data_IF_478210011328
#
_entry.id   IF_478210011328
#
_cell.length_a   1.000
_cell.length_b   1.000
_cell.length_c   1.000
_cell.angle_alpha   90.00
_cell.angle_beta   90.00
_cell.angle_gamma   90.00
#
_symmetry.space_group_name_H-M   'P 1'
#
loop_
_entity.id
_entity.type
_entity.pdbx_description
1 polymer ?
#
# COMPACT_ATOMS: atom_id res chain seq x y z
N UNK A 1 10.30 2.52 5.01
CA UNK A 1 10.21 2.39 3.03
C UNK A 1 11.20 1.74 2.35
N UNK A 2 11.32 1.18 1.39
CA UNK A 2 11.96 0.01 1.05
C UNK A 2 12.18 0.85 -0.82
N UNK A 3 11.28 0.89 -1.30
CA UNK A 3 10.97 1.56 -2.51
C UNK A 3 10.24 2.20 -2.74
N UNK A 4 9.90 2.60 -4.27
CA UNK A 4 9.07 3.24 -4.83
C UNK A 4 8.54 3.19 -6.11
N UNK A 5 6.99 3.15 -6.69
CA UNK A 5 6.60 2.95 -7.74
C UNK A 5 6.95 1.79 -8.31
N UNK A 6 6.81 0.29 -7.31
CA UNK A 6 6.97 -1.02 -8.08
C UNK A 6 5.76 -1.54 -8.18
N UNK A 7 6.15 -2.80 -8.84
CA UNK A 7 4.82 -4.33 -9.46
C UNK A 7 4.75 -4.86 -8.65
N UNK A 8 3.85 -5.47 -7.49
CA UNK A 8 3.41 -6.65 -7.04
C UNK A 8 2.66 -7.54 -8.18
N UNK A 9 2.81 -9.14 -8.37
CA UNK A 9 2.26 -9.89 -9.55
C UNK A 9 1.42 -10.51 -8.38
N UNK A 10 0.22 -10.79 -8.12
CA UNK A 10 -1.27 -11.27 -7.73
C UNK A 10 -1.40 -12.23 -8.50
N UNK A 11 -2.33 -12.76 -7.89
CA UNK A 11 -2.82 -14.03 -8.52
C UNK A 11 -3.67 -13.55 -9.69
N UNK A 12 -4.44 -12.72 -9.53
CA UNK A 12 -5.50 -11.87 -10.16
C UNK A 12 -5.03 -11.01 -11.17
N UNK A 13 -3.47 -10.67 -11.52
CA UNK A 13 -2.51 -10.04 -11.97
C UNK A 13 -2.02 -9.10 -11.54
N UNK A 14 -1.19 -7.83 -12.46
CA UNK A 14 -0.06 -6.80 -12.27
C UNK A 14 -0.69 -5.72 -11.74
N UNK A 15 -0.12 -5.15 -10.25
CA UNK A 15 -0.36 -3.95 -10.15
C UNK A 15 0.98 -2.92 -9.62
N UNK A 16 0.54 -2.54 -10.32
CA UNK A 16 2.04 -1.00 -10.72
C UNK A 16 1.96 -0.09 -9.56
N UNK A 17 3.36 0.98 -9.59
CA UNK A 17 3.06 2.09 -8.54
C UNK A 17 2.71 2.18 -7.37
N UNK A 18 3.33 0.60 -6.81
CA UNK A 18 3.06 0.33 -5.34
C UNK A 18 4.33 0.83 -4.76
N UNK A 19 4.53 1.50 -3.33
CA UNK A 19 5.09 1.55 -2.58
C UNK A 19 5.70 0.19 -1.78
N UNK A 20 6.90 -0.27 -1.56
CA UNK A 20 7.49 -1.39 -0.92
C UNK A 20 7.79 -1.36 0.63
N UNK A 21 7.36 -1.66 1.37
CA UNK A 21 7.92 -1.63 2.49
C UNK A 21 8.80 -2.76 3.40
N UNK A 22 8.71 -2.65 4.53
CA UNK A 22 9.63 -3.07 5.32
C UNK A 22 8.92 -3.82 6.83
N UNK A 23 7.65 -3.31 7.03
CA UNK A 23 6.56 -3.83 8.40
C UNK A 23 5.98 -5.20 7.48
N UNK A 24 5.35 -5.67 8.76
CA UNK A 24 4.53 -6.67 7.87
C UNK A 24 3.46 -6.40 7.78
N UNK A 25 2.21 -7.16 7.48
CA UNK A 25 0.95 -7.05 6.88
C UNK A 25 0.62 -8.61 6.73
N UNK A 26 -0.05 -9.09 7.28
CA UNK A 26 -1.01 -10.55 7.21
C UNK A 26 -2.87 -10.19 6.58
N UNK A 27 -2.54 -11.42 6.50
CA UNK A 27 -4.38 -11.57 5.51
C UNK A 27 -5.48 -11.33 6.06
N UNK A 28 -6.46 -10.15 5.39
CA UNK A 28 -6.98 -9.39 6.42
C UNK A 28 -6.51 -7.99 6.90
N UNK A 29 -5.49 -7.31 6.54
CA UNK A 29 -4.90 -6.69 7.14
C UNK A 29 -4.87 -5.49 5.77
N UNK A 30 -5.26 -5.74 4.47
CA UNK A 30 -5.61 -5.35 2.92
C UNK A 30 -6.80 -4.28 3.10
N UNK A 31 -6.07 -3.04 2.90
CA UNK A 31 -6.78 -1.89 2.71
C UNK A 31 -6.89 -1.20 3.91
N UNK A 32 -6.28 -1.61 4.97
CA UNK A 32 -6.08 -1.12 5.68
C UNK A 32 -5.00 0.19 5.94
N UNK A 33 -4.88 1.18 6.70
CA UNK A 33 -4.27 2.25 6.51
C UNK A 33 -2.93 2.47 7.01
N UNK A 34 -1.63 3.05 6.60
CA UNK A 34 -0.48 3.76 6.20
C UNK A 34 -0.26 5.04 7.19
N UNK A 35 0.21 5.15 8.07
CA UNK A 35 0.45 6.53 8.25
C UNK A 35 1.98 7.13 8.24
N UNK A 36 2.30 8.07 8.80
CA UNK A 36 3.55 8.02 9.92
C UNK A 36 3.09 9.70 10.54
N UNK A 37 3.17 9.64 11.57
CA UNK A 37 2.46 10.68 12.47
C UNK A 37 1.26 11.29 11.99
N UNK A 38 0.67 12.17 11.79
CA UNK A 38 -0.71 12.34 11.21
C UNK A 38 -0.54 12.58 9.76
N UNK A 39 0.41 12.15 8.77
CA UNK A 39 0.52 12.41 7.53
C UNK A 39 -0.04 10.84 7.20
N UNK A 40 -1.23 10.85 6.40
CA UNK A 40 -1.85 9.45 5.70
C UNK A 40 -0.60 9.42 4.95
N UNK A 41 -0.54 8.28 4.02
CA UNK A 41 0.56 7.42 3.41
C UNK A 41 -0.15 6.63 2.09
N UNK A 42 -0.80 5.80 2.82
CA UNK A 42 -1.23 4.89 1.56
C UNK A 42 -2.48 3.80 2.43
N UNK A 43 -2.84 3.18 1.59
CA UNK A 43 -3.64 1.91 2.19
C UNK A 43 -2.85 0.74 1.72
N UNK A 44 -2.68 -0.52 2.54
CA UNK A 44 -2.31 -1.93 2.38
C UNK A 44 -2.69 -2.37 1.49
N UNK A 45 -1.83 -2.63 0.09
CA UNK A 45 -2.85 -3.74 -0.82
C UNK A 45 -2.25 -5.00 -0.94
N UNK A 46 -1.46 -5.39 -0.19
CA UNK A 46 -0.70 -7.06 -0.19
C UNK A 46 0.49 -7.00 0.55
N UNK A 47 1.02 -8.27 0.87
CA UNK A 47 2.04 -8.32 1.10
C UNK A 47 2.78 -10.17 1.29
N UNK A 48 3.66 -9.86 1.15
CA UNK A 48 4.74 -11.21 1.36
C UNK A 48 5.09 -11.65 2.97
N UNK A 49 4.58 -12.63 3.10
CA UNK A 49 4.72 -13.00 4.73
C UNK A 49 5.39 -13.51 5.24
N UNK A 50 5.93 -14.16 3.99
CA UNK A 50 7.40 -15.11 4.66
C UNK A 50 8.76 -14.15 4.84
N UNK A 51 8.69 -13.11 4.12
CA UNK A 51 9.85 -11.96 4.26
C UNK A 51 9.02 -10.65 5.06
N UNK A 52 8.12 -11.17 5.98
CA UNK A 52 8.22 -9.83 6.34
C UNK A 52 7.96 -8.03 5.18
N UNK A 53 7.19 -8.17 4.31
CA UNK A 53 7.23 -7.19 2.91
C UNK A 53 5.83 -6.67 2.76
N UNK A 54 5.45 -5.79 2.57
CA UNK A 54 3.92 -5.02 2.41
C UNK A 54 4.00 -4.04 1.10
N UNK A 55 3.35 -4.59 0.47
CA UNK A 55 2.86 -3.21 -1.10
C UNK A 55 1.92 -2.38 -0.27
N UNK A 56 2.09 -1.26 -0.57
CA UNK A 56 1.29 -0.14 -0.17
C UNK A 56 0.65 0.70 -1.20
N UNK A 57 -0.66 0.99 -1.38
CA UNK A 57 -1.19 1.64 -2.67
C UNK A 57 -1.07 3.13 -2.18
N UNK A 58 -0.28 4.16 -2.98
CA UNK A 58 -0.01 5.67 -3.02
C UNK A 58 -1.55 6.39 -2.51
N UNK A 59 -1.91 7.24 -1.35
CA UNK A 59 -3.03 7.18 -1.13
C UNK A 59 -3.78 8.72 -1.69
N UNK A 60 -2.33 9.55 -2.28
CA UNK A 60 -3.08 10.55 -2.98
C UNK A 60 -3.57 10.28 -4.43
N UNK A 61 -2.76 9.31 -5.69
CA UNK A 61 -3.70 8.64 -6.49
C UNK A 61 -5.35 8.44 -5.98
N UNK A 62 -5.74 7.64 -5.08
CA UNK A 62 -7.25 7.39 -5.07
C UNK A 62 -8.42 8.69 -4.67
N UNK A 63 -7.48 9.55 -3.70
CA UNK A 63 -7.91 10.86 -3.49
C UNK A 63 -8.29 11.50 -4.56
N UNK A 64 -7.37 11.44 -5.17
CA UNK A 64 -7.54 12.37 -6.96
C UNK A 64 -8.50 11.66 -7.50
N UNK A 65 -8.58 10.40 -7.99
CA UNK A 65 -9.36 9.37 -8.55
C UNK A 65 -10.64 9.99 -8.01
N UNK A 66 -10.94 9.66 -6.72
CA UNK A 66 -12.58 9.77 -6.06
C UNK A 66 -12.95 11.42 -6.27
N UNK A 67 -12.03 12.13 -5.74
CA UNK A 67 -12.36 13.93 -5.28
C UNK A 67 -12.94 13.94 -3.95
N UNK A 68 -12.20 12.76 -3.18
CA UNK A 68 -12.23 13.06 -1.69
C UNK A 68 -11.38 13.35 -1.04
N UNK A 69 -11.34 13.84 0.09
CA UNK A 69 -9.82 14.31 1.14
C UNK A 69 -9.65 13.80 2.32
N UNK A 70 -8.72 13.64 3.04
CA UNK A 70 -8.91 12.76 4.24
C UNK A 70 -8.78 14.07 5.19
N UNK A 71 -10.18 12.98 6.76
CA UNK A 71 -10.66 14.15 7.49
C UNK A 71 -9.60 14.22 8.48
#
# INVERSE_FOLDING_TARGET
MLAKNTTAIYVEGRVTGLDYTSFCAAGGDSGGSVFHGDAALGLVSGGIPEDCRTYVQPLNEGLAWYGVEVH
#
